data_IF_339640669615
#
_entry.id   IF_339640669615
#
_cell.length_a   1.000
_cell.length_b   1.000
_cell.length_c   1.000
_cell.angle_alpha   90.00
_cell.angle_beta   90.00
_cell.angle_gamma   90.00
#
_symmetry.space_group_name_H-M   'P 1'
#
loop_
_entity.id
_entity.type
_entity.pdbx_description
1 polymer ?
#
# COMPACT_ATOMS: atom_id res chain seq x y z
N UNK A 1 -38.02 6.43 14.80
CA UNK A 1 -38.54 7.32 16.03
C UNK A 1 -37.91 7.17 17.18
N UNK A 2 -37.85 8.20 17.48
CA UNK A 2 -37.31 8.69 19.22
C UNK A 2 -37.69 7.76 19.93
N UNK A 3 -37.06 7.37 20.70
CA UNK A 3 -37.29 6.83 21.94
C UNK A 3 -36.68 8.52 23.10
N UNK A 4 -37.97 8.77 23.83
CA UNK A 4 -37.88 9.70 24.71
C UNK A 4 -36.78 9.04 25.80
N UNK A 5 -36.93 9.32 26.81
CA UNK A 5 -35.93 8.85 28.38
C UNK A 5 -37.32 8.12 29.03
N UNK A 6 -36.99 7.40 29.62
CA UNK A 6 -38.16 7.06 30.58
C UNK A 6 -38.68 7.91 31.22
N UNK A 7 -40.19 7.74 31.56
CA UNK A 7 -41.33 8.69 32.34
C UNK A 7 -40.45 9.17 33.63
N UNK A 8 -40.19 7.90 34.45
CA UNK A 8 -39.53 8.54 35.69
C UNK A 8 -38.18 9.29 35.61
N UNK A 9 -36.96 8.88 34.11
CA UNK A 9 -36.14 10.15 33.78
C UNK A 9 -36.47 11.50 33.87
N UNK A 10 -38.02 11.84 33.03
CA UNK A 10 -38.36 13.09 32.87
C UNK A 10 -38.81 13.59 34.05
N UNK A 11 -39.55 12.83 34.89
CA UNK A 11 -39.91 13.39 36.21
C UNK A 11 -39.24 14.06 36.58
N UNK A 12 -37.95 12.87 37.30
CA UNK A 12 -36.73 13.49 38.16
C UNK A 12 -35.87 14.67 37.72
N UNK A 13 -35.82 15.04 36.42
CA UNK A 13 -35.32 15.94 35.53
C UNK A 13 -36.20 17.28 35.79
N UNK A 14 -37.60 16.79 35.66
CA UNK A 14 -38.39 18.31 35.69
C UNK A 14 -38.45 18.66 37.06
N UNK A 15 -38.03 17.82 37.92
CA UNK A 15 -38.43 17.70 39.49
C UNK A 15 -37.31 18.56 40.10
N UNK A 16 -36.21 18.71 39.45
CA UNK A 16 -34.55 19.33 39.52
C UNK A 16 -33.85 18.65 40.19
N UNK A 17 -33.82 17.27 40.61
CA UNK A 17 -33.47 16.49 41.46
C UNK A 17 -32.29 16.57 41.21
N UNK A 18 -31.46 16.26 42.00
CA UNK A 18 -29.59 15.99 41.71
C UNK A 18 -29.31 14.27 41.09
N UNK A 19 -29.94 14.12 40.14
CA UNK A 19 -29.42 12.65 39.83
C UNK A 19 -28.42 12.37 38.67
N UNK A 20 -27.91 11.62 38.93
CA UNK A 20 -26.51 11.07 38.01
C UNK A 20 -26.69 9.84 37.17
N UNK A 21 -26.95 10.21 35.99
CA UNK A 21 -27.19 8.79 35.47
C UNK A 21 -26.32 7.95 35.14
N UNK A 22 -26.18 6.88 35.58
CA UNK A 22 -25.48 5.70 35.21
C UNK A 22 -25.10 5.33 33.57
N UNK A 23 -24.35 5.65 32.81
CA UNK A 23 -24.40 5.06 31.79
C UNK A 23 -24.21 3.31 31.69
N UNK A 24 -24.98 2.61 30.74
CA UNK A 24 -24.77 1.19 30.80
C UNK A 24 -24.51 0.77 29.71
N UNK A 25 -23.56 1.57 28.48
CA UNK A 25 -22.70 1.21 27.37
C UNK A 25 -22.39 2.49 27.14
N UNK A 26 -21.34 2.71 26.21
CA UNK A 26 -20.70 3.46 25.36
C UNK A 26 -21.63 4.73 24.83
N UNK A 27 -21.34 5.69 25.07
CA UNK A 27 -22.25 7.18 24.04
C UNK A 27 -21.33 7.64 23.72
N UNK A 28 -21.79 7.98 22.13
CA UNK A 28 -20.87 8.79 21.06
C UNK A 28 -20.49 10.03 21.80
N UNK A 29 -19.06 10.74 21.32
CA UNK A 29 -18.84 11.76 21.82
C UNK A 29 -17.73 11.47 23.45
N UNK A 30 -17.80 10.37 24.00
CA UNK A 30 -17.19 9.79 25.09
C UNK A 30 -15.76 9.31 24.62
N UNK A 31 -14.53 9.36 25.01
CA UNK A 31 -12.73 9.21 24.38
C UNK A 31 -12.94 7.82 24.57
N UNK A 32 -13.88 7.07 25.05
CA UNK A 32 -13.36 5.58 25.48
C UNK A 32 -14.22 4.97 24.32
N UNK A 33 -15.42 5.45 24.04
CA UNK A 33 -16.86 4.74 23.51
C UNK A 33 -15.67 4.32 21.80
N UNK A 34 -15.02 4.53 21.21
CA UNK A 34 -14.62 3.79 20.04
C UNK A 34 -13.88 2.73 20.48
N UNK A 35 -12.84 2.60 21.66
CA UNK A 35 -11.94 1.55 21.84
C UNK A 35 -13.33 0.09 22.28
N UNK A 36 -14.12 1.04 23.50
CA UNK A 36 -14.79 -0.35 23.79
C UNK A 36 -15.76 -0.93 22.60
N UNK A 37 -16.37 0.03 21.69
CA UNK A 37 -16.88 -0.44 20.37
C UNK A 37 -16.07 -1.66 19.74
N UNK A 38 -14.78 -1.26 19.35
CA UNK A 38 -13.95 -1.92 18.98
C UNK A 38 -14.04 -3.19 19.46
N UNK A 39 -13.80 -3.26 21.03
CA UNK A 39 -13.10 -5.33 21.59
C UNK A 39 -15.03 -5.55 21.74
N UNK A 40 -15.92 -4.87 21.28
CA UNK A 40 -17.30 -5.66 21.35
C UNK A 40 -17.13 -6.11 20.63
N UNK A 41 -17.17 -5.55 19.23
CA UNK A 41 -16.67 -6.01 17.60
C UNK A 41 -15.90 -7.26 17.90
N UNK A 42 -14.90 -7.05 18.01
CA UNK A 42 -13.46 -7.61 18.24
C UNK A 42 -13.87 -9.11 18.50
N UNK A 43 -14.79 -9.12 20.20
CA UNK A 43 -15.14 -10.41 20.84
C UNK A 43 -15.70 -11.04 20.07
N UNK A 44 -17.16 -10.37 19.46
CA UNK A 44 -17.98 -10.81 18.81
C UNK A 44 -17.88 -11.94 17.67
N UNK A 45 -16.72 -10.67 16.75
CA UNK A 45 -16.24 -11.76 15.31
C UNK A 45 -15.79 -12.82 16.16
N UNK A 46 -14.62 -12.78 16.72
CA UNK A 46 -13.66 -14.12 17.76
C UNK A 46 -14.15 -15.15 18.12
N UNK A 47 -15.44 -14.62 18.81
CA UNK A 47 -15.54 -16.09 19.94
C UNK A 47 -16.86 -16.28 19.64
N UNK A 48 -17.63 -15.32 19.01
CA UNK A 48 -19.55 -16.10 18.72
C UNK A 48 -19.23 -16.40 16.82
N UNK A 49 -18.41 -15.91 16.65
CA UNK A 49 -18.06 -16.43 14.83
C UNK A 49 -17.15 -16.76 14.23
N UNK A 50 -16.22 -17.04 15.41
CA UNK A 50 -14.84 -17.76 15.34
C UNK A 50 -14.13 -17.32 14.26
N UNK A 51 -13.61 -16.22 14.01
CA UNK A 51 -12.76 -15.57 13.16
C UNK A 51 -11.57 -15.60 13.68
N UNK A 52 -10.90 -15.68 13.15
CA UNK A 52 -9.06 -15.55 13.53
C UNK A 52 -9.08 -14.06 13.05
N UNK A 53 -7.79 -12.87 14.04
CA UNK A 53 -7.70 -11.64 13.73
C UNK A 53 -6.20 -12.00 13.11
N UNK A 54 -6.03 -11.22 12.20
CA UNK A 54 -4.20 -11.27 11.50
C UNK A 54 -3.45 -10.85 12.65
N UNK A 55 -2.20 -11.07 12.22
CA UNK A 55 -1.31 -10.78 13.25
C UNK A 55 -0.77 -9.77 12.91
N UNK A 56 -0.79 -9.47 11.64
CA UNK A 56 -0.60 -8.13 11.14
C UNK A 56 -1.22 -6.99 10.86
N UNK A 57 -2.55 -7.07 11.38
CA UNK A 57 -3.98 -6.44 10.86
C UNK A 57 -5.04 -6.41 12.14
N UNK A 58 -4.94 -6.08 13.35
CA UNK A 58 -6.17 -5.83 14.51
C UNK A 58 -7.29 -5.75 14.14
N UNK A 59 -7.23 -5.52 12.94
CA UNK A 59 -8.71 -4.70 11.86
C UNK A 59 -9.06 -6.01 10.93
N UNK A 60 -8.16 -6.52 10.62
CA UNK A 60 -8.27 -7.72 9.80
C UNK A 60 -9.09 -9.04 10.66
N UNK A 61 -10.27 -9.67 9.91
CA UNK A 61 -10.56 -11.19 10.31
C UNK A 61 -10.86 -11.98 9.22
N UNK A 62 -10.51 -13.31 9.76
CA UNK A 62 -10.76 -14.34 8.46
C UNK A 62 -10.92 -15.42 8.80
N UNK A 63 -11.81 -16.19 8.36
CA UNK A 63 -12.10 -17.44 8.55
C UNK A 63 -11.61 -18.61 7.46
N UNK A 64 -11.49 -19.75 8.03
CA UNK A 64 -11.06 -20.78 7.36
C UNK A 64 -11.77 -21.87 7.38
N UNK A 65 -11.92 -23.14 6.60
CA UNK A 65 -12.46 -24.50 6.69
C UNK A 65 -12.18 -25.36 7.84
N UNK A 66 -13.33 -25.93 8.18
CA UNK A 66 -13.04 -26.97 9.25
C UNK A 66 -11.77 -27.98 9.38
N UNK A 67 -11.62 -27.99 8.39
CA UNK A 67 -10.14 -28.50 8.87
C UNK A 67 -8.89 -27.44 8.50
N UNK A 68 -9.06 -26.08 8.30
CA UNK A 68 -8.20 -25.17 8.48
C UNK A 68 -6.82 -24.82 7.35
N UNK A 69 -7.57 -25.60 6.27
CA UNK A 69 -6.81 -25.77 4.68
C UNK A 69 -6.97 -24.46 4.16
N UNK A 70 -8.53 -24.17 4.03
CA UNK A 70 -8.63 -23.37 3.24
C UNK A 70 -9.09 -22.05 3.32
N UNK A 71 -8.94 -20.70 3.17
CA UNK A 71 -9.38 -19.41 3.33
C UNK A 71 -11.01 -19.36 2.67
N UNK A 72 -12.30 -19.21 3.79
CA UNK A 72 -13.62 -19.18 3.25
C UNK A 72 -14.04 -17.87 3.23
N UNK A 73 -13.62 -16.74 4.06
CA UNK A 73 -13.64 -15.20 4.17
C UNK A 73 -12.78 -14.59 4.71
N UNK A 74 -13.13 -13.57 4.50
CA UNK A 74 -12.24 -11.83 5.17
C UNK A 74 -13.43 -10.72 5.60
N UNK A 75 -12.90 -10.22 6.42
CA UNK A 75 -13.83 -8.92 7.11
C UNK A 75 -12.98 -8.11 7.85
N UNK A 76 -12.82 -6.46 6.74
CA UNK A 76 -12.03 -5.56 7.55
C UNK A 76 -13.19 -4.93 8.46
N UNK A 77 -12.39 -4.09 9.46
CA UNK A 77 -13.25 -3.23 9.82
C UNK A 77 -12.90 -1.72 10.23
N UNK A 78 -13.62 -1.16 10.07
CA UNK A 78 -13.19 0.48 10.06
C UNK A 78 -14.38 1.23 11.17
N UNK A 79 -14.13 1.71 12.47
CA UNK A 79 -15.00 1.71 13.26
C UNK A 79 -16.27 0.96 13.34
N UNK A 80 -17.39 1.37 13.36
CA UNK A 80 -18.77 0.42 12.73
C UNK A 80 -18.59 -0.08 11.37
N UNK A 81 -18.42 0.26 10.60
CA UNK A 81 -18.63 -0.35 9.20
C UNK A 81 -17.93 -1.58 8.91
N UNK A 82 -18.35 -2.80 8.26
CA UNK A 82 -17.09 -4.09 8.14
C UNK A 82 -17.70 -4.20 6.27
N UNK A 83 -16.77 -4.44 6.06
CA UNK A 83 -15.94 -4.89 4.58
C UNK A 83 -16.17 -6.42 4.20
N UNK A 84 -16.85 -7.36 3.59
CA UNK A 84 -16.39 -8.68 4.20
C UNK A 84 -16.53 -9.52 2.42
N UNK A 85 -15.94 -10.11 2.64
CA UNK A 85 -15.51 -10.78 1.08
C UNK A 85 -15.52 -12.74 1.64
N UNK A 86 -16.74 -13.17 1.20
CA UNK A 86 -16.64 -14.33 0.84
C UNK A 86 -17.87 -15.14 0.10
N UNK A 87 -18.10 -16.37 0.06
CA UNK A 87 -19.43 -17.29 -0.59
C UNK A 87 -21.11 -16.48 0.03
N UNK A 88 -21.95 -16.61 -0.69
CA UNK A 88 -23.06 -15.55 -0.23
C UNK A 88 -23.60 -16.35 0.97
N UNK A 89 -23.86 -17.66 0.83
CA UNK A 89 -23.77 -18.57 2.26
C UNK A 89 -23.42 -17.98 3.48
N UNK A 90 -22.18 -18.15 3.24
CA UNK A 90 -21.21 -17.70 4.49
C UNK A 90 -21.62 -16.02 4.54
N UNK A 91 -21.61 -15.36 3.86
CA UNK A 91 -22.23 -13.93 4.49
C UNK A 91 -23.90 -13.92 4.63
N UNK A 92 -24.21 -14.51 4.30
CA UNK A 92 -25.76 -14.43 4.59
C UNK A 92 -25.97 -15.22 6.40
N UNK A 93 -25.14 -16.12 6.74
CA UNK A 93 -25.36 -16.37 7.73
C UNK A 93 -24.75 -15.61 8.83
N UNK A 94 -23.19 -15.34 8.68
CA UNK A 94 -22.45 -13.91 9.39
C UNK A 94 -23.04 -12.38 9.85
N UNK A 95 -24.00 -12.35 8.72
CA UNK A 95 -24.98 -10.96 8.76
C UNK A 95 -26.17 -11.53 9.76
N UNK A 96 -26.39 -12.50 9.81
CA UNK A 96 -28.01 -13.00 10.78
C UNK A 96 -27.04 -13.19 12.67
N UNK A 97 -25.11 -13.46 12.57
CA UNK A 97 -24.68 -13.28 13.87
C UNK A 97 -24.55 -11.50 14.33
N UNK A 98 -24.35 -10.83 13.22
CA UNK A 98 -23.69 -9.57 13.76
C UNK A 98 -25.12 -9.04 13.80
N UNK A 99 -26.66 -9.12 13.20
CA UNK A 99 -28.01 -8.74 13.54
C UNK A 99 -28.35 -9.01 14.52
N UNK A 100 -28.10 -10.36 15.22
CA UNK A 100 -28.33 -11.19 16.56
C UNK A 100 -27.77 -10.15 17.51
N UNK A 101 -26.60 -9.65 17.47
CA UNK A 101 -25.77 -8.87 18.51
C UNK A 101 -26.03 -7.36 18.32
N UNK A 102 -26.24 -6.86 17.20
CA UNK A 102 -25.93 -5.43 17.28
C UNK A 102 -27.24 -4.85 16.35
N UNK A 103 -28.17 -5.77 16.21
CA UNK A 103 -29.44 -5.07 15.65
C UNK A 103 -29.62 -5.04 14.23
N UNK A 104 -30.56 -4.58 13.29
CA UNK A 104 -30.56 -4.64 11.85
C UNK A 104 -29.52 -3.86 11.29
N UNK A 105 -28.49 -4.60 10.66
CA UNK A 105 -27.96 -3.63 9.56
C UNK A 105 -28.43 -3.19 8.48
N UNK A 106 -27.40 -1.94 8.14
CA UNK A 106 -27.82 -1.61 6.34
C UNK A 106 -26.45 -2.21 5.65
N UNK A 107 -27.15 -3.00 4.75
CA UNK A 107 -26.42 -3.55 4.12
C UNK A 107 -26.25 -3.42 2.81
N UNK A 108 -24.50 -3.33 2.22
CA UNK A 108 -24.38 -2.95 0.93
C UNK A 108 -24.00 -3.68 -0.55
N UNK A 109 -24.21 -4.23 -1.62
CA UNK A 109 -23.76 -5.00 -2.30
C UNK A 109 -22.95 -4.08 -3.74
N UNK A 110 -22.08 -5.00 -4.43
CA UNK A 110 -21.46 -4.72 -5.24
C UNK A 110 -22.19 -3.92 -6.93
N UNK A 111 -22.24 -2.08 -7.21
CA UNK A 111 -20.87 -1.45 -6.34
C UNK A 111 -21.75 -0.76 -5.24
N UNK A 112 -20.86 -0.67 -4.44
CA UNK A 112 -20.68 0.37 -2.72
C UNK A 112 -19.33 1.12 -2.63
N UNK A 113 -19.34 2.21 -1.87
CA UNK A 113 -18.90 2.51 -1.11
C UNK A 113 -18.51 2.48 -0.25
N UNK A 114 -17.08 2.30 0.17
CA UNK A 114 -16.74 2.06 2.25
C UNK A 114 -15.28 3.20 2.09
N UNK A 115 -15.70 3.87 2.73
CA UNK A 115 -14.61 4.86 3.28
C UNK A 115 -13.89 5.75 1.65
N UNK A 116 -14.47 6.07 0.99
CA UNK A 116 -14.91 7.16 0.39
C UNK A 116 -14.50 6.28 -1.24
N UNK A 117 -14.12 4.75 -1.23
CA UNK A 117 -13.09 4.11 -2.41
C UNK A 117 -14.80 3.39 -2.78
N UNK A 118 -15.08 3.68 -4.17
CA UNK A 118 -16.04 2.66 -4.88
C UNK A 118 -15.44 1.21 -5.44
N UNK A 119 -16.34 0.27 -4.78
CA UNK A 119 -16.48 -1.23 -5.16
C UNK A 119 -16.89 -1.32 -5.94
N UNK A 120 -16.59 -1.75 -7.24
CA UNK A 120 -17.28 -1.83 -8.54
C UNK A 120 -17.18 -3.08 -9.51
N UNK A 121 -17.96 -3.92 -9.67
CA UNK A 121 -17.56 -5.52 -10.34
C UNK A 121 -17.45 -5.38 -11.84
N UNK A 122 -16.32 -5.64 -12.39
CA UNK A 122 -16.21 -5.63 -13.69
C UNK A 122 -17.17 -6.75 -14.43
N UNK A 123 -16.91 -6.98 -15.98
CA UNK A 123 -17.73 -7.61 -16.99
C UNK A 123 -17.44 -9.00 -16.72
N UNK A 124 -15.96 -9.14 -16.62
CA UNK A 124 -14.99 -9.85 -16.36
C UNK A 124 -15.58 -10.97 -15.05
N UNK A 125 -15.89 -10.36 -14.24
CA UNK A 125 -16.55 -10.75 -12.79
C UNK A 125 -15.36 -10.35 -11.90
N UNK A 126 -13.87 -9.66 -12.67
CA UNK A 126 -12.99 -8.89 -11.35
C UNK A 126 -13.83 -7.93 -10.49
N UNK A 127 -12.71 -7.43 -9.64
CA UNK A 127 -13.35 -5.70 -9.18
C UNK A 127 -12.42 -4.55 -9.54
N UNK A 128 -12.38 -3.58 -9.87
CA UNK A 128 -12.29 -2.55 -10.19
C UNK A 128 -12.23 -1.28 -8.37
N UNK A 129 -11.54 -0.97 -7.84
CA UNK A 129 -11.01 0.29 -6.79
C UNK A 129 -11.39 1.59 -7.10
N UNK A 130 -11.93 2.64 -7.38
CA UNK A 130 -11.80 4.08 -7.70
C UNK A 130 -12.72 5.03 -6.90
N UNK A 131 -12.03 6.10 -7.33
CA UNK A 131 -12.27 7.31 -6.18
C UNK A 131 -12.93 8.14 -7.16
N UNK A 132 -13.57 7.90 -8.55
CA UNK A 132 -13.95 8.41 -9.69
C UNK A 132 -14.93 10.24 -8.85
N UNK A 133 -16.09 9.81 -8.23
CA UNK A 133 -16.82 10.72 -7.48
C UNK A 133 -16.13 12.32 -6.59
N UNK A 134 -14.80 11.18 -5.70
CA UNK A 134 -14.21 12.14 -4.99
C UNK A 134 -13.18 12.73 -6.08
N UNK A 135 -13.02 12.72 -6.93
CA UNK A 135 -11.87 13.51 -7.81
C UNK A 135 -12.55 14.47 -9.18
N UNK A 136 -13.99 14.07 -9.33
CA UNK A 136 -14.85 14.82 -10.22
C UNK A 136 -15.33 16.57 -8.76
N UNK A 137 -15.87 15.57 -7.44
CA UNK A 137 -15.43 16.71 -6.30
C UNK A 137 -14.49 17.86 -5.93
N UNK A 138 -13.14 17.10 -6.66
CA UNK A 138 -12.12 18.04 -6.27
C UNK A 138 -12.82 19.90 -6.56
N UNK A 139 -12.20 20.67 -5.63
CA UNK A 139 -12.63 22.52 -6.48
C UNK A 139 -11.28 22.57 -6.14
N UNK A 140 -10.82 23.46 -7.54
CA UNK A 140 -9.69 24.29 -7.59
C UNK A 140 -9.56 25.03 -6.92
N UNK A 141 -8.83 25.72 -6.79
CA UNK A 141 -7.94 26.64 -5.78
C UNK A 141 -8.22 27.76 -6.39
N UNK A 142 -8.75 29.09 -5.79
CA UNK A 142 -9.22 30.72 -6.11
C UNK A 142 -7.54 31.31 -6.25
N UNK A 143 -7.24 31.62 -7.37
CA UNK A 143 -5.75 32.40 -7.06
C UNK A 143 -6.16 33.51 -8.12
N UNK A 144 -5.27 34.73 -7.43
CA UNK A 144 -5.21 35.96 -7.92
C UNK A 144 -4.44 35.82 -9.52
N UNK A 145 -5.06 36.16 -9.94
CA UNK A 145 -4.37 36.65 -11.36
C UNK A 145 -3.19 37.90 -11.37
N UNK A 146 -3.31 38.67 -10.44
CA UNK A 146 -2.73 39.83 -10.59
C UNK A 146 -1.27 39.93 -9.60
N UNK A 147 -1.09 38.04 -9.21
CA UNK A 147 0.41 37.71 -8.41
C UNK A 147 1.29 37.41 -9.25
N UNK A 148 1.92 37.52 -9.53
CA UNK A 148 3.45 36.64 -9.37
C UNK A 148 3.53 35.25 -9.59
N UNK A 149 4.37 34.46 -10.32
CA UNK A 149 4.12 33.04 -9.88
C UNK A 149 5.23 32.87 -8.76
N UNK A 150 6.15 33.61 -8.46
CA UNK A 150 6.94 33.41 -7.61
C UNK A 150 6.79 34.17 -6.02
N UNK A 151 6.15 34.74 -5.87
CA UNK A 151 4.77 35.42 -4.89
C UNK A 151 4.93 34.78 -3.92
N UNK A 152 5.17 34.46 -2.26
CA UNK A 152 5.08 34.08 -1.28
C UNK A 152 3.81 33.70 -0.92
N UNK A 153 3.24 32.53 -0.55
CA UNK A 153 1.49 32.53 -0.29
C UNK A 153 1.67 33.13 1.40
N UNK A 154 0.65 34.10 1.33
CA UNK A 154 0.21 34.36 2.45
C UNK A 154 -0.68 33.30 3.21
N UNK A 155 -0.60 33.19 4.70
CA UNK A 155 -1.21 32.43 5.72
C UNK A 155 -2.90 31.16 5.53
N UNK A 156 -3.74 32.68 4.25
CA UNK A 156 -4.93 31.62 4.11
C UNK A 156 -4.71 30.80 2.70
N UNK A 157 -4.04 31.61 1.85
CA UNK A 157 -3.67 30.70 0.67
C UNK A 157 -3.02 29.37 0.71
N UNK A 158 -1.61 29.44 1.86
CA UNK A 158 -1.23 27.88 2.70
C UNK A 158 -2.23 27.43 2.85
N UNK A 159 -3.31 27.78 4.07
CA UNK A 159 -4.08 26.98 4.20
C UNK A 159 -5.30 26.18 3.05
N UNK A 160 -5.14 26.58 2.08
CA UNK A 160 -5.90 26.04 1.18
C UNK A 160 -5.63 25.54 0.77
N UNK A 161 -4.19 25.50 0.11
CA UNK A 161 -2.74 24.75 -0.30
C UNK A 161 -3.23 23.18 0.29
N UNK A 162 -3.31 23.58 1.42
CA UNK A 162 -3.16 22.28 2.50
C UNK A 162 -4.69 21.31 2.47
N UNK A 163 -4.94 22.43 2.07
CA UNK A 163 -6.66 21.33 2.15
C UNK A 163 -6.41 20.80 1.16
N UNK A 164 -6.57 21.52 -0.47
CA UNK A 164 -6.37 20.72 -1.03
C UNK A 164 -5.14 19.93 -1.87
N UNK A 165 -4.01 19.83 -0.97
CA UNK A 165 -3.17 18.63 -0.76
C UNK A 165 -3.40 17.74 0.14
N UNK A 166 -4.43 18.04 0.83
CA UNK A 166 -4.99 16.85 2.08
C UNK A 166 -6.02 15.73 1.12
N UNK A 167 -6.59 16.57 0.33
CA UNK A 167 -7.64 15.79 -0.69
C UNK A 167 -6.83 15.08 -1.67
N UNK A 168 -5.88 15.93 -2.85
CA UNK A 168 -5.25 14.87 -3.46
C UNK A 168 -4.35 14.07 -2.50
N UNK A 169 -4.20 13.71 -1.57
CA UNK A 169 -3.22 12.76 -0.66
C UNK A 169 -4.42 11.48 -0.42
N UNK A 170 -5.42 12.06 0.27
CA UNK A 170 -6.35 11.09 -0.13
C UNK A 170 -7.06 10.06 -1.36
N UNK A 171 -6.88 11.18 -2.42
CA UNK A 171 -6.92 10.51 -3.79
C UNK A 171 -5.62 9.45 -4.11
N UNK A 172 -4.73 9.73 -3.49
CA UNK A 172 -3.40 8.89 -3.82
C UNK A 172 -4.03 7.23 -3.75
N UNK A 173 -4.59 6.78 -2.62
CA UNK A 173 -5.04 5.55 -2.51
C UNK A 173 -5.92 4.35 -3.55
N UNK A 174 -5.89 5.24 -4.50
CA UNK A 174 -6.59 4.41 -5.88
C UNK A 174 -5.94 5.05 -7.22
N UNK A 175 -4.99 6.51 -6.84
CA UNK A 175 -4.52 6.79 -7.98
C UNK A 175 -2.68 7.25 -7.74
N UNK A 176 -2.16 5.93 -7.63
CA UNK A 176 -0.56 6.22 -7.59
C UNK A 176 -0.13 7.54 -8.74
N UNK A 177 -0.75 7.66 -9.72
CA UNK A 177 -0.07 8.26 -10.42
C UNK A 177 0.22 9.88 -10.36
N UNK A 178 -0.49 10.22 -9.47
CA UNK A 178 -0.66 11.65 -8.93
C UNK A 178 0.50 11.68 -7.51
N UNK A 179 1.15 10.61 -6.93
CA UNK A 179 1.76 10.50 -5.50
C UNK A 179 2.97 11.25 -5.77
N UNK A 180 3.53 11.21 -6.49
CA UNK A 180 4.61 12.08 -6.60
C UNK A 180 4.77 13.75 -6.59
N UNK A 181 3.69 14.13 -7.71
CA UNK A 181 3.36 15.81 -7.85
C UNK A 181 2.60 16.22 -6.17
N UNK A 182 1.87 15.32 -5.87
CA UNK A 182 1.49 15.59 -4.37
C UNK A 182 2.34 15.73 -2.86
N UNK A 183 3.28 14.73 -3.20
CA UNK A 183 4.76 14.55 -2.14
C UNK A 183 5.76 15.84 -2.75
N UNK A 184 6.02 16.17 -3.28
CA UNK A 184 6.69 17.11 -4.18
C UNK A 184 6.16 18.09 -3.90
N UNK A 185 4.87 18.68 -3.64
CA UNK A 185 4.22 20.09 -3.00
C UNK A 185 3.92 19.49 -2.08
N UNK A 186 3.60 18.68 -1.12
CA UNK A 186 3.70 18.88 -0.24
C UNK A 186 5.05 19.39 0.94
N UNK A 187 6.09 18.83 0.23
CA UNK A 187 7.59 19.01 0.63
C UNK A 187 7.87 20.66 1.00
N UNK A 188 7.12 21.72 -0.21
CA UNK A 188 7.30 22.63 -0.27
C UNK A 188 6.46 23.85 0.62
N UNK A 189 5.43 23.54 1.13
CA UNK A 189 4.18 23.52 1.60
C UNK A 189 4.62 24.99 2.72
N UNK A 190 5.62 24.89 3.37
CA UNK A 190 5.92 26.30 4.46
C UNK A 190 6.89 27.35 3.66
N UNK A 191 7.15 27.30 2.25
CA UNK A 191 7.98 28.32 1.51
C UNK A 191 6.80 28.11 0.24
N UNK A 192 6.08 27.31 -0.06
CA UNK A 192 5.22 27.47 -0.98
C UNK A 192 5.17 29.12 -1.85
N UNK A 193 4.83 29.31 -2.77
CA UNK A 193 4.41 30.20 -4.19
C UNK A 193 3.26 30.05 -4.86
N UNK A 194 2.60 31.20 -5.52
CA UNK A 194 1.76 31.06 -6.41
C UNK A 194 2.23 29.66 -7.57
N UNK A 195 3.12 29.97 -7.93
CA UNK A 195 3.25 28.70 -8.79
C UNK A 195 3.24 27.42 -8.23
N UNK A 196 3.02 26.87 -6.93
CA UNK A 196 2.49 25.85 -6.11
C UNK A 196 0.78 25.95 -6.44
N UNK A 197 0.84 26.61 -6.04
CA UNK A 197 -0.94 26.73 -6.53
C UNK A 197 -1.78 26.34 -7.56
N UNK A 198 -0.93 26.93 -8.82
CA UNK A 198 -1.28 26.98 -10.17
C UNK A 198 -0.47 24.72 -10.52
N UNK A 199 0.02 24.87 -9.64
CA UNK A 199 0.69 22.98 -9.72
C UNK A 199 -0.70 22.43 -9.31
N UNK A 200 -0.66 22.75 -7.99
CA UNK A 200 -1.59 21.90 -7.26
C UNK A 200 -3.32 22.03 -8.16
N UNK A 201 -3.69 23.22 -8.90
CA UNK A 201 -4.91 23.34 -9.55
C UNK A 201 -4.81 22.56 -10.75
N UNK A 202 -2.98 22.14 -11.37
CA UNK A 202 -2.93 21.25 -12.50
C UNK A 202 -3.21 19.86 -12.28
N UNK A 203 -2.84 19.46 -11.15
CA UNK A 203 -3.24 18.11 -10.57
C UNK A 203 -4.43 17.88 -10.29
N UNK A 204 -5.44 18.63 -10.19
CA UNK A 204 -6.50 18.54 -9.80
C UNK A 204 -7.57 18.42 -10.78
N UNK A 205 -6.71 18.92 -11.93
CA UNK A 205 -7.45 18.98 -13.33
C UNK A 205 -6.97 17.85 -13.85
N UNK A 206 -6.01 17.31 -14.22
CA UNK A 206 -6.01 15.55 -14.37
C UNK A 206 -6.29 14.94 -13.62
N UNK A 207 -6.79 14.81 -12.20
CA UNK A 207 -7.37 13.91 -11.77
C UNK A 207 -8.67 14.08 -12.16
N UNK A 208 -9.93 15.00 -12.30
CA UNK A 208 -10.65 14.81 -12.54
C UNK A 208 -10.77 14.50 -14.00
N UNK A 209 -9.86 14.82 -15.15
CA UNK A 209 -10.10 14.34 -16.62
C UNK A 209 -9.67 12.86 -16.61
N UNK A 210 -9.17 12.59 -15.74
CA UNK A 210 -8.89 11.13 -16.08
C UNK A 210 -9.52 10.49 -14.42
N UNK A 211 -10.32 10.97 -14.16
CA UNK A 211 -11.05 10.22 -12.64
C UNK A 211 -11.62 9.18 -13.17
N UNK A 212 -11.93 8.19 -14.27
CA UNK A 212 -12.00 6.65 -14.47
C UNK A 212 -11.08 5.79 -14.12
N UNK A 213 -9.68 6.02 -13.79
CA UNK A 213 -8.32 5.57 -13.73
C UNK A 213 -8.77 5.13 -12.17
N UNK A 214 -8.11 3.54 -11.49
CA UNK A 214 -8.25 2.85 -10.62
C UNK A 214 -7.67 1.75 -10.47
N UNK A 215 -7.50 0.97 -9.11
CA UNK A 215 -7.07 0.13 -9.52
C UNK A 215 -8.48 -1.52 -9.49
N UNK A 216 -7.34 -2.28 -10.82
CA UNK A 216 -7.86 -3.59 -11.11
C UNK A 216 -7.57 -5.28 -10.22
N UNK A 217 -8.68 -5.98 -10.14
CA UNK A 217 -8.35 -7.26 -9.45
C UNK A 217 -9.40 -8.21 -10.08
N UNK A 218 -8.48 -8.82 -11.08
CA UNK A 218 -9.07 -9.87 -11.89
C UNK A 218 -8.71 -11.43 -11.21
N UNK A 219 -9.23 -12.23 -12.00
CA UNK A 219 -8.71 -13.47 -11.03
C UNK A 219 -7.38 -13.60 -12.02
N UNK A 220 -6.36 -13.67 -11.47
CA UNK A 220 -4.76 -13.87 -11.87
C UNK A 220 -4.86 -16.14 -11.55
N UNK A 221 -4.20 -16.46 -12.26
CA UNK A 221 -3.45 -17.55 -12.42
C UNK A 221 -2.66 -18.00 -11.88
N UNK A 222 -2.38 -19.44 -11.25
CA UNK A 222 -1.36 -19.88 -10.10
C UNK A 222 -0.76 -20.70 -11.16
N UNK A 223 0.65 -20.23 -10.51
CA UNK A 223 1.38 -19.56 -9.38
C UNK A 223 1.05 -18.20 -9.56
N UNK A 224 1.37 -18.05 -8.20
CA UNK A 224 1.21 -16.26 -8.35
C UNK A 224 2.55 -16.36 -7.98
N UNK A 225 3.57 -14.60 -7.97
CA UNK A 225 4.38 -14.19 -7.67
C UNK A 225 4.30 -12.69 -7.20
N UNK A 226 5.17 -12.17 -6.37
CA UNK A 226 5.22 -10.26 -5.99
C UNK A 226 6.20 -10.29 -6.95
N UNK A 227 6.08 -8.61 -7.35
CA UNK A 227 6.91 -7.94 -8.21
C UNK A 227 7.43 -6.82 -7.00
N UNK A 228 8.67 -6.79 -6.60
CA UNK A 228 8.95 -5.75 -5.86
C UNK A 228 9.91 -4.32 -7.10
N UNK A 229 9.21 -3.74 -7.59
CA UNK A 229 9.30 -2.49 -8.21
C UNK A 229 9.91 -1.18 -7.64
N UNK A 230 10.96 -0.83 -7.67
CA UNK A 230 11.48 0.15 -7.02
C UNK A 230 12.30 1.44 -7.91
N UNK A 231 11.80 2.67 -7.77
CA UNK A 231 12.32 3.71 -8.45
C UNK A 231 13.18 4.62 -7.63
N UNK A 232 14.17 5.31 -7.71
CA UNK A 232 14.34 6.72 -7.19
C UNK A 232 14.70 7.98 -7.98
N UNK A 233 14.43 9.12 -7.42
CA UNK A 233 14.68 10.51 -8.13
C UNK A 233 15.79 11.18 -6.89
N UNK A 234 16.80 11.29 -7.43
CA UNK A 234 18.02 12.07 -6.74
C UNK A 234 18.24 13.29 -6.78
N UNK A 235 18.16 14.01 -5.68
CA UNK A 235 18.28 15.72 -5.76
C UNK A 235 18.07 16.33 -7.05
N UNK A 236 17.39 17.63 -7.61
CA UNK A 236 17.05 17.88 -8.45
C UNK A 236 17.55 19.16 -7.67
N UNK A 237 17.57 20.53 -8.74
CA UNK A 237 18.15 21.75 -8.26
C UNK A 237 16.95 22.65 -7.33
N UNK A 238 15.83 21.72 -7.47
CA UNK A 238 14.83 22.22 -6.35
C UNK A 238 14.30 21.34 -4.99
N UNK A 239 15.22 20.41 -4.65
CA UNK A 239 14.97 18.95 -3.74
C UNK A 239 16.38 19.07 -3.26
N UNK A 240 16.95 18.91 -1.46
CA UNK A 240 17.77 19.04 -1.28
C UNK A 240 17.65 17.36 -0.84
N UNK A 241 16.80 16.31 -1.70
CA UNK A 241 16.76 15.16 -0.94
C UNK A 241 16.00 14.75 -1.91
N UNK A 242 16.26 12.54 -1.84
CA UNK A 242 15.58 12.19 -3.01
C UNK A 242 14.42 11.58 -2.38
N UNK A 243 13.43 11.25 -3.69
CA UNK A 243 12.34 10.77 -3.32
C UNK A 243 11.97 9.11 -3.55
N UNK A 244 11.67 8.50 -3.27
CA UNK A 244 11.55 6.63 -2.92
C UNK A 244 10.26 6.47 -3.48
N UNK A 245 10.28 5.80 -4.74
CA UNK A 245 9.12 5.12 -5.47
C UNK A 245 8.64 3.85 -5.56
N UNK A 246 8.11 3.32 -4.51
CA UNK A 246 7.94 1.59 -4.12
C UNK A 246 6.54 1.55 -4.48
N UNK A 247 6.48 0.08 -5.23
CA UNK A 247 5.41 -0.44 -6.03
C UNK A 247 5.29 -1.86 -5.83
N UNK A 248 4.57 -2.49 -5.25
CA UNK A 248 4.15 -4.28 -4.69
C UNK A 248 2.76 -4.56 -5.39
N UNK A 249 3.21 -5.84 -6.50
CA UNK A 249 2.48 -5.93 -7.44
C UNK A 249 2.51 -7.52 -7.29
N UNK A 250 0.84 -8.31 -7.47
CA UNK A 250 0.72 -9.36 -7.56
C UNK A 250 0.55 -9.78 -8.98
N UNK A 251 1.26 -11.12 -9.44
CA UNK A 251 0.48 -11.38 -10.56
C UNK A 251 0.98 -12.68 -10.72
N UNK A 252 0.69 -13.40 -12.48
CA UNK A 252 1.08 -14.84 -12.21
C UNK A 252 2.36 -14.74 -12.41
N UNK A 253 2.93 -15.86 -12.07
CA UNK A 253 4.49 -16.26 -11.73
C UNK A 253 4.35 -16.88 -13.62
N UNK A 254 5.77 -16.08 -13.92
CA UNK A 254 6.20 -17.08 -15.40
C UNK A 254 6.59 -17.99 -15.39
N UNK A 255 5.96 -19.14 -16.03
CA UNK A 255 6.61 -20.88 -16.28
C UNK A 255 7.80 -20.66 -17.27
N UNK A 256 8.83 -21.26 -16.45
CA UNK A 256 10.17 -21.85 -17.09
C UNK A 256 11.16 -20.90 -16.81
N UNK A 257 10.96 -20.02 -16.16
CA UNK A 257 12.11 -19.02 -16.36
C UNK A 257 14.01 -19.05 -16.21
N UNK A 258 14.02 -19.23 -17.17
CA UNK A 258 16.09 -19.17 -16.85
C UNK A 258 16.59 -18.74 -16.82
N UNK A 259 17.43 -18.48 -15.65
CA UNK A 259 18.16 -17.44 -15.14
C UNK A 259 19.00 -17.02 -16.79
N UNK A 260 19.09 -15.27 -17.49
CA UNK A 260 20.12 -14.70 -18.37
C UNK A 260 19.13 -14.72 -19.51
N UNK A 261 17.99 -14.62 -19.98
CA UNK A 261 17.28 -15.04 -21.01
C UNK A 261 15.87 -14.66 -20.85
N UNK A 262 15.58 -13.28 -20.18
CA UNK A 262 13.89 -13.11 -20.15
C UNK A 262 13.65 -12.17 -20.93
N UNK A 263 12.63 -12.24 -21.29
CA UNK A 263 12.16 -10.85 -22.49
C UNK A 263 10.83 -10.36 -21.93
N UNK A 264 10.59 -8.90 -21.69
CA UNK A 264 10.22 -7.87 -20.99
C UNK A 264 8.36 -8.70 -21.10
N UNK A 265 8.08 -9.70 -22.06
CA UNK A 265 7.00 -10.15 -22.29
C UNK A 265 6.33 -10.79 -21.37
N UNK A 266 7.12 -11.89 -20.50
CA UNK A 266 6.96 -12.75 -19.67
C UNK A 266 6.45 -12.30 -18.23
N UNK A 267 6.84 -10.85 -18.19
CA UNK A 267 6.49 -9.69 -16.98
C UNK A 267 5.44 -8.74 -17.26
N UNK A 268 4.77 -8.90 -18.20
CA UNK A 268 3.87 -8.36 -18.76
C UNK A 268 2.19 -8.87 -18.48
N UNK A 269 1.22 -8.79 -18.50
CA UNK A 269 0.11 -8.79 -18.14
C UNK A 269 -0.97 -8.66 -17.50
N UNK A 270 -1.47 -9.11 -16.71
CA UNK A 270 -2.69 -9.14 -15.78
C UNK A 270 -1.83 -8.91 -14.54
N UNK A 271 -2.25 -7.67 -13.60
CA UNK A 271 -1.31 -7.89 -12.32
C UNK A 271 -2.70 -7.54 -11.07
N UNK A 272 -1.92 -7.53 -9.89
CA UNK A 272 -2.69 -6.57 -9.05
C UNK A 272 -1.77 -5.74 -7.76
N UNK A 273 -2.55 -4.05 -8.10
CA UNK A 273 -1.56 -3.66 -7.20
C UNK A 273 -1.97 -3.52 -5.95
N UNK A 274 -0.89 -4.11 -4.80
CA UNK A 274 -1.42 -4.41 -3.50
C UNK A 274 -1.18 -3.42 -2.48
N UNK A 275 0.32 -2.95 -2.79
CA UNK A 275 0.80 -1.71 -2.18
C UNK A 275 1.96 -0.43 -3.05
N UNK A 276 1.70 0.58 -2.70
CA UNK A 276 2.84 1.85 -3.21
C UNK A 276 3.05 2.61 -2.58
N UNK A 277 3.89 3.40 -2.66
CA UNK A 277 4.44 4.41 -2.02
C UNK A 277 4.99 5.66 -2.97
N UNK A 278 5.00 6.91 -2.37
CA UNK A 278 5.92 8.09 -2.95
C UNK A 278 6.24 8.76 -1.57
N UNK A 279 7.33 8.45 -1.76
CA UNK A 279 8.20 9.66 -0.27
C UNK A 279 9.77 10.32 -0.21
N UNK A 280 9.48 11.38 0.74
CA UNK A 280 10.94 11.42 0.43
C UNK A 280 11.80 10.71 1.41
N UNK A 281 12.74 10.29 0.67
CA UNK A 281 14.13 9.33 1.36
C UNK A 281 14.30 9.54 2.71
N UNK A 282 14.22 9.07 3.69
CA UNK A 282 14.25 9.01 5.35
C UNK A 282 15.70 8.94 5.59
N UNK A 283 16.69 8.82 4.96
CA UNK A 283 18.27 8.88 4.95
C UNK A 283 18.44 9.73 3.98
N UNK A 284 19.66 10.81 4.12
CA UNK A 284 20.52 11.51 3.13
C UNK A 284 21.34 10.32 2.11
N UNK A 285 20.73 10.37 0.42
CA UNK A 285 21.70 9.76 -0.28
C UNK A 285 22.95 11.01 -0.83
N UNK A 286 23.93 10.20 -1.12
CA UNK A 286 25.54 10.77 -1.74
C UNK A 286 25.61 10.74 -2.95
N UNK A 287 24.47 9.95 -3.42
CA UNK A 287 24.66 9.24 -5.22
C UNK A 287 23.31 8.92 -5.68
N UNK A 288 23.17 9.18 -7.14
CA UNK A 288 21.74 8.12 -7.61
C UNK A 288 21.60 6.73 -7.03
N UNK A 289 23.03 6.09 -7.45
CA UNK A 289 22.90 4.90 -6.63
C UNK A 289 23.06 4.58 -5.14
N UNK A 290 22.69 5.42 -4.08
CA UNK A 290 22.73 5.27 -3.28
C UNK A 290 21.13 5.38 -2.62
N UNK A 291 20.46 6.26 -3.78
CA UNK A 291 18.94 6.64 -3.59
C UNK A 291 18.33 5.59 -4.04
N UNK A 292 18.82 4.88 -5.31
CA UNK A 292 18.36 3.64 -5.73
C UNK A 292 18.24 2.55 -4.60
N UNK A 293 19.43 2.35 -4.21
CA UNK A 293 19.91 1.42 -3.11
C UNK A 293 18.99 1.59 -2.43
N UNK A 294 18.79 2.82 -1.50
CA UNK A 294 17.67 3.15 -0.48
C UNK A 294 16.06 2.83 -0.81
N UNK A 295 15.54 3.11 -2.26
CA UNK A 295 14.06 3.00 -2.43
C UNK A 295 14.32 1.28 -2.19
N UNK A 296 15.04 0.87 -3.11
CA UNK A 296 15.02 -1.47 -3.11
C UNK A 296 15.15 -1.41 -2.15
N UNK A 297 15.65 -0.91 -1.35
CA UNK A 297 15.37 -1.73 0.45
C UNK A 297 14.12 -1.70 1.18
N UNK A 298 13.51 -0.05 0.87
CA UNK A 298 12.12 -0.30 1.33
C UNK A 298 11.23 -0.77 0.46
N UNK A 299 11.56 -0.76 -0.69
CA UNK A 299 10.38 -1.50 -1.78
C UNK A 299 10.14 -3.10 -1.12
N UNK A 300 11.53 -3.81 -1.45
CA UNK A 300 11.79 -5.15 -0.61
C UNK A 300 11.05 -5.30 0.78
N UNK A 301 11.16 -4.55 1.58
CA UNK A 301 10.59 -4.82 2.83
C UNK A 301 9.26 -4.54 2.62
N UNK A 302 8.60 -3.85 2.34
CA UNK A 302 7.06 -3.89 2.07
C UNK A 302 6.77 -4.94 1.38
N UNK A 303 7.49 -5.10 0.38
CA UNK A 303 6.77 -6.89 -0.47
C UNK A 303 6.94 -7.78 0.18
N UNK A 304 7.68 -7.72 1.08
CA UNK A 304 8.22 -9.00 1.97
C UNK A 304 6.83 -8.99 3.29
N UNK A 305 6.35 -8.19 3.48
CA UNK A 305 5.06 -7.83 4.44
C UNK A 305 4.22 -8.31 3.84
N UNK A 306 3.86 -7.97 2.73
CA UNK A 306 2.94 -8.33 1.43
C UNK A 306 2.63 -9.95 1.59
N UNK A 307 3.71 -10.34 1.08
CA UNK A 307 4.30 -11.57 1.38
C UNK A 307 4.20 -12.64 2.53
N UNK A 308 4.41 -12.23 3.43
CA UNK A 308 4.09 -12.98 4.72
C UNK A 308 2.49 -12.70 5.19
N UNK A 309 2.06 -11.80 4.74
CA UNK A 309 0.33 -11.52 4.90
C UNK A 309 -0.33 -12.81 4.17
N UNK A 310 0.00 -12.51 2.56
CA UNK A 310 -0.74 -13.72 2.00
C UNK A 310 -0.31 -14.71 2.53
N UNK A 311 0.58 -15.57 2.91
CA UNK A 311 1.49 -16.70 3.62
C UNK A 311 0.29 -17.22 4.94
N UNK A 312 0.04 -16.00 5.74
CA UNK A 312 -1.24 -15.51 6.60
C UNK A 312 -1.95 -16.57 6.24
N UNK A 313 -2.31 -15.82 5.32
CA UNK A 313 -4.01 -16.26 4.80
C UNK A 313 -4.01 -17.82 3.81
N UNK A 314 -3.22 -18.22 3.29
CA UNK A 314 -3.35 -19.08 2.36
C UNK A 314 -2.13 -20.17 2.97
N UNK A 315 -1.89 -20.39 3.61
CA UNK A 315 -0.81 -21.36 4.40
C UNK A 315 -1.85 -23.02 4.54
N UNK A 316 -0.86 -24.36 3.99
CA UNK A 316 -2.38 -25.19 4.56
C UNK A 316 -2.70 -24.80 5.80
N UNK A 317 -2.17 -24.39 7.03
CA UNK A 317 -2.45 -23.96 8.22
C UNK A 317 -2.32 -22.96 8.78
N UNK A 318 -3.10 -22.48 10.01
CA UNK A 318 -2.47 -20.98 10.37
C UNK A 318 -1.41 -20.94 11.13
N UNK A 319 -0.59 -20.16 10.60
CA UNK A 319 0.99 -19.86 11.32
C UNK A 319 0.95 -19.20 12.38
N UNK A 320 1.58 -19.87 13.58
CA UNK A 320 1.79 -19.14 14.99
C UNK A 320 2.36 -17.76 14.67
N UNK A 321 2.83 -17.26 15.53
CA UNK A 321 3.69 -16.08 15.44
C UNK A 321 5.27 -16.15 15.41
N UNK A 322 5.56 -17.39 15.91
CA UNK A 322 6.88 -18.14 15.88
C UNK A 322 7.41 -18.43 14.86
N UNK A 323 6.30 -19.10 14.25
CA UNK A 323 6.22 -19.69 12.67
C UNK A 323 6.17 -18.64 11.88
N UNK A 324 5.82 -17.86 12.15
CA UNK A 324 5.80 -16.03 11.11
C UNK A 324 7.27 -15.72 11.03
N UNK A 325 7.84 -15.51 12.11
CA UNK A 325 8.97 -14.85 12.69
C UNK A 325 9.61 -15.81 12.13
N UNK A 326 9.81 -16.80 11.97
CA UNK A 326 10.70 -17.74 11.14
C UNK A 326 10.66 -18.12 9.62
N UNK A 327 10.01 -17.97 9.47
CA UNK A 327 9.57 -17.67 7.75
C UNK A 327 10.32 -15.93 7.11
N UNK A 328 9.51 -14.86 8.12
CA UNK A 328 10.59 -14.18 7.71
C UNK A 328 11.51 -14.04 7.70
N UNK A 329 12.64 -14.70 8.86
CA UNK A 329 13.52 -15.46 8.99
C UNK A 329 14.38 -15.81 7.69
N UNK A 330 13.79 -16.52 7.17
CA UNK A 330 14.54 -17.68 6.35
C UNK A 330 13.65 -17.57 5.11
N UNK A 331 12.73 -16.50 4.36
CA UNK A 331 11.98 -16.36 3.12
C UNK A 331 11.44 -17.41 2.79
N UNK A 332 10.99 -18.51 3.77
CA UNK A 332 9.95 -19.22 3.15
C UNK A 332 8.20 -18.88 3.19
N UNK A 333 8.24 -18.28 2.08
CA UNK A 333 6.72 -17.20 1.73
C UNK A 333 6.42 -18.50 0.47
N UNK A 334 5.20 -18.39 0.89
CA UNK A 334 4.11 -18.71 -0.28
C UNK A 334 4.20 -18.20 -1.47
N UNK A 335 4.93 -16.68 -1.85
CA UNK A 335 5.07 -16.28 -3.07
C UNK A 335 6.45 -15.65 -2.89
N UNK A 336 7.03 -16.64 -4.09
CA UNK A 336 8.65 -16.05 -4.55
C UNK A 336 8.23 -13.92 -4.62
N UNK A 337 9.38 -13.69 -4.44
CA UNK A 337 9.41 -11.60 -4.33
C UNK A 337 10.49 -12.09 -5.80
N UNK A 338 10.24 -10.86 -6.55
CA UNK A 338 11.23 -10.40 -7.69
C UNK A 338 11.13 -9.22 -7.96
N UNK A 339 12.72 -8.59 -7.41
CA UNK A 339 13.03 -7.25 -7.52
C UNK A 339 12.93 -6.71 -8.84
N UNK A 340 12.87 -5.53 -9.00
CA UNK A 340 12.83 -4.57 -10.79
C UNK A 340 13.78 -3.34 -9.87
N UNK A 341 14.73 -3.19 -10.88
CA UNK A 341 14.87 -1.53 -10.82
C UNK A 341 15.48 -1.71 -12.65
N UNK A 342 15.47 0.18 -12.76
CA UNK A 342 16.50 0.35 -13.52
C UNK A 342 17.91 1.03 -14.00
N UNK A 343 17.87 0.91 -12.46
CA UNK A 343 19.28 1.09 -12.49
C UNK A 343 20.36 -0.41 -12.18
N UNK A 344 21.42 0.00 -13.45
CA UNK A 344 22.17 -1.15 -13.59
C UNK A 344 22.94 -1.55 -12.03
N UNK A 345 23.62 -0.65 -12.19
CA UNK A 345 24.42 -0.58 -10.82
C UNK A 345 23.85 -0.85 -9.94
N UNK A 346 22.74 -1.14 -9.24
CA UNK A 346 21.86 -1.94 -8.64
C UNK A 346 21.93 -2.60 -8.65
N UNK A 347 21.68 -3.88 -10.12
CA UNK A 347 21.32 -4.66 -10.12
C UNK A 347 23.07 -5.35 -10.12
N UNK A 348 24.07 -4.77 -10.65
CA UNK A 348 25.43 -5.25 -10.39
C UNK A 348 26.05 -5.36 -8.34
N UNK A 349 25.55 -4.05 -7.89
CA UNK A 349 25.58 -4.32 -6.77
C UNK A 349 24.87 -6.01 -6.08
N UNK A 350 23.46 -5.56 -6.09
CA UNK A 350 22.70 -6.99 -5.62
C UNK A 350 22.90 -8.02 -6.21
N UNK A 351 23.60 -8.50 -7.40
CA UNK A 351 24.04 -9.79 -7.33
C UNK A 351 25.60 -10.02 -7.27
N UNK A 352 26.08 -8.87 -6.71
CA UNK A 352 27.33 -9.55 -6.50
C UNK A 352 28.60 -9.16 -7.67
N UNK A 353 27.71 -8.90 -8.82
CA UNK A 353 28.71 -8.63 -9.61
C UNK A 353 29.60 -7.67 -9.40
N UNK A 354 29.40 -6.71 -8.87
CA UNK A 354 30.40 -5.63 -8.55
C UNK A 354 30.60 -5.53 -7.00
N UNK A 355 31.70 -5.16 -6.61
CA UNK A 355 31.88 -5.37 -4.77
C UNK A 355 31.53 -3.89 -4.39
N UNK A 356 31.51 -4.53 -3.19
CA UNK A 356 30.50 -3.44 -2.08
C UNK A 356 31.28 -1.57 -2.19
N UNK A 357 30.02 -0.84 -2.08
CA UNK A 357 30.57 0.47 -1.65
C UNK A 357 31.57 0.92 -1.10
N UNK A 358 31.98 1.87 -1.17
CA UNK A 358 32.88 2.65 -0.39
C UNK A 358 32.19 3.05 0.85
N UNK A 359 31.20 3.64 0.53
CA UNK A 359 30.06 4.41 1.32
C UNK A 359 29.28 3.16 2.76
N UNK A 360 29.77 3.89 3.98
CA UNK A 360 29.67 2.55 4.71
C UNK A 360 27.81 2.24 5.02
N UNK A 361 27.32 3.22 4.59
CA UNK A 361 25.56 3.71 4.82
C UNK A 361 25.06 2.79 3.55
N UNK A 362 25.78 2.96 2.51
CA UNK A 362 25.04 2.35 1.19
C UNK A 362 25.50 0.31 1.21
N UNK A 363 27.12 0.36 1.64
CA UNK A 363 27.64 -1.01 2.10
C UNK A 363 26.52 -1.31 2.68
N UNK A 364 26.00 -1.44 3.81
CA UNK A 364 25.34 -1.78 4.74
C UNK A 364 23.89 -2.43 4.39
N UNK A 365 23.17 -1.62 3.30
CA UNK A 365 21.90 -1.56 2.61
C UNK A 365 22.38 -2.81 1.76
N UNK A 366 23.51 -2.52 0.92
CA UNK A 366 23.91 -3.08 0.09
C UNK A 366 23.55 -4.76 0.32
N UNK A 367 24.44 -5.33 1.68
CA UNK A 367 24.68 -6.62 1.77
C UNK A 367 23.35 -6.68 2.34
N UNK A 368 22.59 -6.30 2.96
CA UNK A 368 20.91 -6.39 3.17
C UNK A 368 20.46 -7.18 2.48
N UNK A 369 20.55 -6.08 1.25
CA UNK A 369 19.41 -6.71 -0.29
C UNK A 369 20.22 -7.87 -0.57
N UNK A 370 21.81 -8.51 -0.52
CA UNK A 370 22.40 -9.42 -0.53
C UNK A 370 22.12 -10.98 0.24
N UNK A 371 22.31 -10.61 1.05
CA UNK A 371 21.30 -11.81 2.17
C UNK A 371 20.07 -11.68 2.11
N UNK A 372 18.80 -10.71 1.40
CA UNK A 372 17.85 -11.56 1.36
C UNK A 372 17.50 -12.61 0.12
N UNK A 373 18.78 -12.36 -1.01
CA UNK A 373 18.36 -12.86 -2.22
C UNK A 373 19.17 -14.31 -1.89
N UNK A 374 20.40 -14.61 -0.78
CA UNK A 374 21.11 -15.27 -0.29
C UNK A 374 20.32 -16.52 1.09
N UNK A 375 19.07 -16.35 1.62
CA UNK A 375 18.36 -16.33 2.50
C UNK A 375 16.90 -16.80 1.62
N UNK A 376 17.03 -16.24 0.28
CA UNK A 376 15.48 -16.85 -0.95
C UNK A 376 14.24 -15.88 -0.24
N UNK A 377 14.74 -15.17 0.52
CA UNK A 377 13.22 -13.93 0.47
C UNK A 377 13.24 -12.98 -0.89
N UNK A 378 14.29 -12.57 -1.60
CA UNK A 378 14.35 -12.09 -2.80
C UNK A 378 14.59 -13.61 -3.81
N UNK A 379 14.19 -13.59 -4.64
CA UNK A 379 14.05 -14.96 -5.64
C UNK A 379 15.19 -14.44 -7.20
N UNK A 380 14.75 -12.96 -7.48
CA UNK A 380 15.53 -12.76 -8.47
C UNK A 380 15.83 -10.82 -8.41
N UNK A 381 16.35 -10.41 -8.62
CA UNK A 381 16.80 -9.18 -9.60
C UNK A 381 17.10 -8.96 -10.63
N UNK A 382 16.13 -8.04 -11.34
CA UNK A 382 15.63 -7.94 -12.90
C UNK A 382 15.83 -6.36 -13.05
N UNK A 383 16.42 -6.11 -14.58
CA UNK A 383 16.60 -4.45 -15.01
C UNK A 383 15.15 -4.29 -15.65
N UNK A 384 14.69 -3.30 -15.54
CA UNK A 384 13.77 -2.65 -16.30
C UNK A 384 14.71 -1.79 -17.12
N UNK A 385 14.34 -1.44 -18.58
CA UNK A 385 14.84 -0.16 -19.00
C UNK A 385 14.22 1.04 -18.70
N UNK A 386 14.51 2.36 -18.51
CA UNK A 386 13.43 3.63 -17.73
C UNK A 386 12.29 3.61 -18.25
N UNK A 387 12.25 3.43 -19.91
CA UNK A 387 10.54 3.59 -20.22
C UNK A 387 10.05 2.80 -20.11
N UNK A 388 10.14 1.60 -19.45
CA UNK A 388 8.96 0.44 -18.66
C UNK A 388 9.14 0.43 -16.85
N UNK A 389 9.84 1.45 -16.64
CA UNK A 389 9.57 1.39 -14.95
C UNK A 389 8.41 2.61 -14.37
N UNK A 390 7.65 1.32 -14.48
CA UNK A 390 6.00 2.11 -13.68
C UNK A 390 6.19 2.63 -12.47
N UNK A 391 7.13 2.50 -11.56
CA UNK A 391 7.37 3.30 -10.52
C UNK A 391 7.97 5.07 -10.72
N UNK A 392 8.46 4.97 -12.16
CA UNK A 392 8.60 6.65 -12.16
C UNK A 392 7.40 7.61 -11.78
N UNK A 393 6.46 7.29 -12.43
CA UNK A 393 5.19 8.16 -11.81
C UNK A 393 5.15 8.43 -10.10
N UNK A 394 6.25 7.76 -9.25
CA UNK A 394 6.28 7.81 -7.78
C UNK A 394 7.16 8.40 -7.40
N UNK A 395 8.50 9.22 -8.16
CA UNK A 395 9.58 9.49 -7.99
C UNK A 395 9.29 11.14 -8.78
N UNK A 396 8.90 11.21 -9.84
CA UNK A 396 8.84 12.30 -10.72
C UNK A 396 7.30 12.96 -11.49
N UNK A 397 7.50 13.80 -11.57
CA UNK A 397 6.32 14.69 -12.17
C UNK A 397 6.53 13.98 -13.78
N UNK A 398 5.66 13.10 -14.24
CA UNK A 398 5.86 12.55 -15.51
C UNK A 398 4.31 11.94 -16.21
N UNK A 399 3.68 13.24 -16.37
CA UNK A 399 1.89 13.16 -16.91
C UNK A 399 2.19 11.84 -18.30
N UNK A 400 3.31 11.64 -18.89
CA UNK A 400 3.40 10.85 -20.07
C UNK A 400 4.21 9.62 -19.71
N UNK A 401 3.80 9.27 -18.42
CA UNK A 401 4.44 8.27 -17.77
C UNK A 401 2.70 6.77 -19.04
N UNK A 402 3.55 6.29 -19.93
CA UNK A 402 2.18 5.44 -20.74
C UNK A 402 1.95 3.95 -19.43
N UNK A 403 3.43 3.36 -18.50
CA UNK A 403 2.72 1.90 -18.07
C UNK A 403 2.09 2.93 -17.09
N UNK A 404 2.36 3.57 -16.08
CA UNK A 404 1.16 3.67 -14.73
C UNK A 404 0.01 4.54 -15.06
N UNK A 405 -0.21 4.82 -16.62
CA UNK A 405 -1.22 4.94 -17.00
C UNK A 405 -2.12 3.77 -17.59
N UNK A 406 -1.71 2.82 -18.39
CA UNK A 406 -2.16 1.52 -18.71
C UNK A 406 -2.20 0.89 -17.40
N UNK A 407 -1.42 0.58 -16.34
CA UNK A 407 -2.07 0.01 -15.14
C UNK A 407 -3.23 0.09 -14.61
N UNK A 408 -3.88 2.08 -15.09
CA UNK A 408 -4.69 2.25 -13.76
C UNK A 408 -5.66 2.70 -14.89
N UNK A 409 -5.86 2.08 -16.02
CA UNK A 409 -6.81 2.30 -16.98
C UNK A 409 -7.54 0.37 -17.26
N UNK A 410 -6.55 -0.22 -17.13
CA UNK A 410 -6.81 -1.76 -17.64
C UNK A 410 -6.50 -2.54 -16.54
N UNK A 411 -5.20 -2.52 -15.39
CA UNK A 411 -5.20 -3.45 -14.58
C UNK A 411 -3.88 -4.27 -15.09
N UNK A 412 -3.11 -3.68 -15.98
CA UNK A 412 -1.90 -4.24 -17.46
C UNK A 412 -0.60 -3.66 -17.07
N UNK A 413 0.53 -4.63 -16.74
CA UNK A 413 1.52 -4.23 -16.97
C UNK A 413 2.09 -4.35 -18.70
N UNK A 414 2.93 -3.49 -18.98
CA UNK A 414 2.80 -3.45 -20.34
C UNK A 414 4.17 -3.21 -21.03
N UNK A 415 5.46 -3.86 -20.43
CA UNK A 415 6.61 -3.83 -20.51
C UNK A 415 7.08 -3.97 -22.48
N UNK A 416 7.87 -3.06 -22.74
CA UNK A 416 8.24 -2.97 -24.39
C UNK A 416 9.52 -3.28 -24.67
N UNK A 417 10.02 -3.36 -23.65
CA UNK A 417 11.61 -3.75 -23.84
C UNK A 417 12.10 -5.35 -23.19
N UNK A 418 13.32 -5.97 -23.27
CA UNK A 418 14.12 -6.53 -22.56
C UNK A 418 13.82 -6.61 -21.46
N UNK A 419 13.72 -7.41 -20.43
CA UNK A 419 14.11 -7.58 -18.39
C UNK A 419 15.36 -8.29 -18.64
N UNK A 420 16.03 -8.05 -18.21
CA UNK A 420 17.17 -8.86 -18.18
C UNK A 420 17.40 -9.32 -16.59
N UNK A 421 17.33 -10.48 -16.62
CA UNK A 421 17.34 -11.00 -15.46
C UNK A 421 18.44 -11.74 -14.84
N UNK A 422 19.30 -11.21 -14.34
CA UNK A 422 21.11 -11.23 -13.63
C UNK A 422 20.77 -12.85 -13.05
N UNK A 423 21.57 -13.97 -13.59
CA UNK A 423 21.63 -15.10 -12.61
C UNK A 423 22.03 -14.54 -11.35
N UNK A 424 22.20 -15.47 -10.21
CA UNK A 424 22.52 -15.85 -9.06
C UNK A 424 24.25 -16.24 -9.39
N UNK A 425 25.11 -15.19 -9.68
CA UNK A 425 26.11 -16.19 -9.38
C UNK A 425 26.56 -16.13 -8.30
N UNK A 426 27.14 -17.52 -8.38
CA UNK A 426 27.32 -18.27 -6.63
C UNK A 426 28.57 -16.90 -6.39
N UNK A 427 28.05 -16.57 -4.92
CA UNK A 427 29.05 -15.34 -4.47
C UNK A 427 30.39 -16.07 -4.78
N UNK A 428 31.38 -15.65 -5.65
CA UNK A 428 32.95 -15.71 -5.75
C UNK A 428 33.56 -15.43 -4.23
N UNK A 429 34.19 -16.50 -3.80
CA UNK A 429 35.23 -16.67 -2.63
C UNK A 429 35.06 -15.40 -1.97
N UNK A 430 35.46 -14.18 -2.39
CA UNK A 430 35.40 -13.02 -1.87
C UNK A 430 34.75 -12.51 -0.31
N UNK A 431 33.80 -13.32 -0.14
CA UNK A 431 32.90 -13.21 0.80
C UNK A 431 34.01 -13.35 2.19
N UNK A 432 34.81 -13.05 2.41
CA UNK A 432 34.91 -13.64 3.57
C UNK A 432 34.16 -13.91 4.89
N UNK A 433 33.63 -15.10 5.35
CA UNK A 433 32.87 -15.49 6.16
C UNK A 433 33.05 -14.39 7.66
N UNK A 434 34.08 -14.29 7.70
CA UNK A 434 34.36 -13.27 9.09
C UNK A 434 34.03 -12.29 8.88
N UNK A 435 33.55 -11.49 7.57
CA UNK A 435 32.77 -10.12 7.64
C UNK A 435 31.53 -10.29 7.81
N UNK A 436 30.46 -11.42 7.83
CA UNK A 436 29.28 -11.64 8.39
C UNK A 436 29.15 -12.15 9.57
N UNK A 437 30.07 -12.92 10.08
CA UNK A 437 29.89 -13.29 11.52
C UNK A 437 30.70 -12.36 12.60
N UNK A 438 31.79 -11.73 11.98
CA UNK A 438 31.95 -10.19 13.46
C UNK A 438 30.58 -9.59 13.14
N UNK A 439 29.90 -9.17 12.33
CA UNK A 439 28.70 -8.75 12.11
C UNK A 439 27.47 -9.21 13.20
N UNK A 440 27.16 -10.61 13.30
CA UNK A 440 26.29 -11.19 14.35
C UNK A 440 26.82 -11.42 15.31
N UNK A 441 28.51 -11.18 15.97
CA UNK A 441 29.17 -11.25 17.55
C UNK A 441 29.07 -10.09 17.87
N UNK A 442 28.31 -8.79 17.18
CA UNK A 442 28.66 -7.59 17.15
C UNK A 442 27.01 -6.85 17.74
N UNK A 443 26.07 -7.76 17.79
CA UNK A 443 24.93 -7.23 17.89
C UNK A 443 24.12 -8.35 19.56
#
# INVERSE_FOLDING_TARGET
KERGFPPQVMSAVQAQQDYVLRLKKPMYGLNDAPKLWQLSLRYHLQIEMKARVSHHDENFYYWRSGNGKHLTGACITHVDDTNNAAAASDLQHRRALLERKFGQLSVQTLPFMHVGITYERLPDGGLRLHQKEFAQALKLVKIDRSRQPDSPLDAAETTTLRGALGGLLYLTYTRPDISADVVLLQSKVTKATIADLRQANSIIRRAQQQSSRGMYFRKLQTPLCLMAIADASFSTKNTSYAVEGTLSVLKTAPVGLTPGTQSAKVWSGQCHVLAHHSGKAKRVSHSTSHAETLSAYSTLSTTEQVAERYTELTAPHVPSVDELIQMSSSGSYELPVHHFTDCMDLVELATGLRGCPQDRSQRLIVLSIRERRLLGKTSSTNHLQTQDMVANSLTKHDPSDMQMATLLSSGLLAFSHATVHRPVTRVTEDYDEADLLSYRDSQ
#
